data_IF_771757316683
#
_entry.id   IF_771757316683
#
_cell.length_a   1.000
_cell.length_b   1.000
_cell.length_c   1.000
_cell.angle_alpha   90.00
_cell.angle_beta   90.00
_cell.angle_gamma   90.00
#
_symmetry.space_group_name_H-M   'P 1'
#
loop_
_entity.id
_entity.type
_entity.pdbx_description
1 polymer ?
#
# COMPACT_ATOMS: atom_id res chain seq x y z
N UNK A 1 -62.46 -3.54 -28.99
CA UNK A 1 -62.49 -2.83 -28.92
C UNK A 1 -62.37 -2.47 -27.55
N UNK A 2 -61.99 -0.95 -26.90
CA UNK A 2 -60.95 -0.75 -26.44
C UNK A 2 -61.55 -0.72 -24.58
N UNK A 3 -61.38 -1.28 -23.43
CA UNK A 3 -60.99 -0.27 -21.87
C UNK A 3 -60.71 -1.62 -21.12
N UNK A 4 -59.77 -1.77 -20.53
CA UNK A 4 -59.04 -0.80 -19.18
C UNK A 4 -59.99 -0.43 -18.03
N UNK A 5 -60.10 -0.81 -17.13
CA UNK A 5 -59.47 -0.45 -15.74
C UNK A 5 -59.67 -1.32 -14.53
N UNK A 6 -58.58 -0.77 -13.77
CA UNK A 6 -58.59 -0.93 -12.23
C UNK A 6 -59.12 -1.61 -11.63
N UNK A 7 -58.64 -2.75 -10.04
CA UNK A 7 -57.39 -2.23 -9.11
C UNK A 7 -58.18 -3.22 -8.19
N UNK A 8 -57.30 -3.31 -7.29
CA UNK A 8 -56.81 -4.42 -5.48
C UNK A 8 -56.73 -5.88 -5.95
N UNK A 9 -55.73 -5.54 -5.27
CA UNK A 9 -55.65 -6.62 -3.91
C UNK A 9 -55.35 -8.27 -4.21
N UNK A 10 -54.09 -8.03 -4.43
CA UNK A 10 -53.87 -9.62 -3.86
C UNK A 10 -51.91 -9.42 -3.84
N UNK A 11 -52.23 -9.68 -2.13
CA UNK A 11 -50.97 -9.66 -1.08
C UNK A 11 -50.35 -11.64 -1.82
N UNK A 12 -49.04 -11.56 -2.26
CA UNK A 12 -48.08 -12.48 -2.55
C UNK A 12 -46.89 -11.83 -2.73
N UNK A 13 -46.19 -11.67 -1.46
CA UNK A 13 -44.76 -12.95 -0.95
C UNK A 13 -43.56 -12.58 -1.19
N UNK A 14 -42.82 -12.29 -0.12
CA UNK A 14 -41.33 -12.44 0.15
C UNK A 14 -40.24 -12.79 -1.35
N UNK A 15 -39.73 -11.79 -1.41
CA UNK A 15 -38.91 -12.07 -2.42
C UNK A 15 -37.66 -11.21 -1.50
N UNK A 16 -37.04 -11.07 -1.03
CA UNK A 16 -35.42 -11.01 -0.33
C UNK A 16 -34.50 -11.77 -0.97
N UNK A 17 -34.52 -11.38 -2.10
CA UNK A 17 -33.64 -11.75 -3.18
C UNK A 17 -32.11 -11.52 -2.87
N UNK A 18 -31.64 -12.43 -1.65
CA UNK A 18 -30.30 -12.86 -1.22
C UNK A 18 -29.56 -12.43 -2.56
N UNK A 19 -28.96 -11.20 -2.82
CA UNK A 19 -27.68 -10.47 -3.65
C UNK A 19 -26.70 -11.28 -3.21
N UNK A 20 -26.15 -12.69 -2.74
CA UNK A 20 -25.24 -12.95 -2.55
C UNK A 20 -24.35 -13.42 -3.84
N UNK A 21 -23.64 -12.06 -4.03
CA UNK A 21 -22.38 -11.94 -4.77
C UNK A 21 -21.08 -12.99 -4.72
N UNK A 22 -21.64 -13.88 -5.37
CA UNK A 22 -20.03 -15.20 -4.91
C UNK A 22 -19.17 -13.72 -6.13
N UNK A 23 -18.24 -13.85 -4.94
CA UNK A 23 -16.93 -12.96 -5.97
C UNK A 23 -16.50 -14.63 -6.48
N UNK A 24 -16.56 -14.94 -7.42
CA UNK A 24 -16.15 -16.03 -8.58
C UNK A 24 -14.25 -15.30 -8.28
N UNK A 25 -13.68 -15.61 -7.30
CA UNK A 25 -12.08 -15.94 -7.45
C UNK A 25 -11.87 -16.46 -8.96
N UNK A 26 -11.74 -15.37 -9.97
CA UNK A 26 -11.37 -16.28 -11.33
C UNK A 26 -9.98 -16.09 -10.59
N UNK A 27 -9.59 -17.84 -10.39
CA UNK A 27 -8.03 -18.53 -10.29
C UNK A 27 -7.61 -18.51 -11.57
N UNK A 28 -6.60 -17.51 -12.41
CA UNK A 28 -5.97 -17.61 -13.76
C UNK A 28 -5.86 -19.11 -14.04
N UNK A 29 -6.50 -19.58 -14.72
CA UNK A 29 -6.12 -20.94 -15.19
C UNK A 29 -4.99 -20.58 -16.15
N UNK A 30 -3.63 -20.86 -15.44
CA UNK A 30 -2.45 -20.79 -16.15
C UNK A 30 -2.48 -21.84 -17.22
N UNK A 31 -3.16 -21.24 -18.78
CA UNK A 31 -2.92 -21.56 -19.67
C UNK A 31 -1.41 -22.18 -19.68
N UNK A 32 -1.14 -23.36 -20.60
CA UNK A 32 0.06 -23.60 -21.00
C UNK A 32 1.15 -22.93 -21.67
N UNK A 33 1.08 -21.65 -21.49
CA UNK A 33 2.15 -20.73 -22.17
C UNK A 33 3.49 -21.22 -21.56
N UNK A 34 4.32 -20.85 -21.87
CA UNK A 34 6.05 -21.35 -21.62
C UNK A 34 6.39 -20.47 -20.56
N UNK A 35 5.81 -20.47 -19.29
CA UNK A 35 6.16 -19.97 -17.97
C UNK A 35 7.05 -21.03 -17.60
N UNK A 36 8.60 -19.81 -16.73
CA UNK A 36 9.33 -21.11 -16.20
C UNK A 36 8.13 -21.81 -14.93
N UNK A 37 8.53 -22.63 -14.68
CA UNK A 37 8.17 -23.48 -13.52
C UNK A 37 8.47 -22.56 -12.04
N UNK A 38 9.43 -21.92 -11.82
CA UNK A 38 9.85 -21.56 -10.58
C UNK A 38 8.86 -20.02 -10.67
N UNK A 39 8.54 -19.35 -11.64
CA UNK A 39 7.36 -18.39 -11.69
C UNK A 39 5.66 -19.44 -11.21
N UNK A 40 5.11 -20.14 -11.73
CA UNK A 40 4.11 -20.98 -11.68
C UNK A 40 4.16 -21.13 -10.22
N UNK A 41 5.23 -22.13 -9.90
CA UNK A 41 5.22 -21.50 -7.89
C UNK A 41 5.14 -20.53 -6.96
N UNK A 42 6.12 -19.49 -7.60
CA UNK A 42 5.39 -18.27 -6.89
C UNK A 42 4.22 -17.79 -7.20
N UNK A 43 3.52 -18.12 -8.39
CA UNK A 43 2.18 -17.22 -8.42
C UNK A 43 1.21 -18.42 -7.70
N UNK A 44 1.28 -19.73 -7.90
CA UNK A 44 0.19 -20.85 -7.30
C UNK A 44 0.65 -20.93 -5.80
N UNK A 45 1.40 -20.88 -5.53
CA UNK A 45 2.22 -20.54 -3.73
C UNK A 45 0.86 -19.70 -3.32
N UNK A 46 1.39 -18.32 -3.74
CA UNK A 46 0.50 -17.14 -3.29
C UNK A 46 -1.26 -17.42 -2.94
N UNK A 47 -1.86 -18.63 -4.09
CA UNK A 47 -3.34 -18.91 -4.23
C UNK A 47 -3.58 -20.05 -3.25
N UNK A 48 -2.41 -20.76 -3.20
CA UNK A 48 -2.41 -22.03 -2.44
C UNK A 48 -2.65 -23.10 -2.57
N UNK A 49 -2.14 -23.29 -4.22
CA UNK A 49 -2.09 -23.94 -5.30
C UNK A 49 -4.00 -24.59 -5.72
N UNK A 50 -4.29 -23.96 -5.94
CA UNK A 50 -5.83 -24.36 -6.60
C UNK A 50 -5.60 -25.30 -7.87
N UNK A 51 -6.97 -25.47 -8.34
CA UNK A 51 -6.90 -26.32 -10.03
C UNK A 51 -6.19 -25.64 -10.69
N UNK A 52 -5.52 -26.19 -11.28
CA UNK A 52 -4.85 -26.38 -12.08
C UNK A 52 -3.11 -26.11 -11.81
N UNK A 53 -2.61 -25.82 -10.68
CA UNK A 53 -1.72 -25.42 -10.02
C UNK A 53 -1.19 -26.95 -9.93
N UNK A 54 -1.16 -28.19 -10.13
CA UNK A 54 -0.44 -29.66 -9.82
C UNK A 54 1.12 -29.37 -9.97
N UNK A 55 1.70 -29.10 -11.21
CA UNK A 55 2.96 -29.63 -12.12
C UNK A 55 3.75 -28.50 -11.23
N UNK A 56 3.27 -27.40 -10.56
CA UNK A 56 3.73 -26.42 -9.84
C UNK A 56 3.81 -26.90 -8.55
N UNK A 57 3.21 -27.44 -7.80
CA UNK A 57 3.19 -27.99 -6.52
C UNK A 57 4.40 -29.09 -6.73
N UNK A 58 3.91 -30.08 -7.47
CA UNK A 58 4.90 -31.25 -7.68
C UNK A 58 6.08 -31.04 -7.57
N UNK A 59 6.66 -30.08 -8.83
CA UNK A 59 7.98 -28.98 -8.69
C UNK A 59 8.97 -28.69 -7.64
N UNK A 60 7.82 -27.76 -6.56
CA UNK A 60 7.63 -27.02 -5.17
C UNK A 60 8.47 -28.31 -4.56
N UNK A 61 7.54 -29.62 -4.52
CA UNK A 61 7.92 -30.53 -3.43
C UNK A 61 9.51 -31.39 -4.31
N UNK A 62 9.32 -31.53 -5.14
CA UNK A 62 10.62 -32.07 -5.79
C UNK A 62 12.07 -31.54 -5.36
N UNK A 63 11.62 -29.87 -5.13
CA UNK A 63 12.58 -28.95 -4.90
C UNK A 63 13.24 -29.22 -3.45
N UNK A 64 12.18 -29.43 -2.60
CA UNK A 64 12.54 -28.85 -1.06
C UNK A 64 13.02 -30.70 -0.60
N UNK A 65 12.55 -31.67 -1.38
CA UNK A 65 12.71 -32.94 -0.71
C UNK A 65 14.24 -33.57 -1.53
N UNK A 66 14.83 -32.88 -2.04
CA UNK A 66 15.78 -33.22 -2.72
C UNK A 66 16.89 -33.27 -1.51
N UNK A 67 17.95 -34.19 -1.98
CA UNK A 67 19.18 -34.19 -0.77
C UNK A 67 20.35 -34.00 -1.63
N UNK A 68 21.29 -32.82 -1.82
CA UNK A 68 20.54 -31.77 -1.06
C UNK A 68 19.41 -31.13 -1.65
N UNK A 69 18.62 -30.32 -0.81
CA UNK A 69 18.02 -29.44 -1.56
C UNK A 69 18.08 -28.70 -2.85
N UNK A 70 17.59 -28.42 -3.42
CA UNK A 70 17.83 -27.85 -4.70
C UNK A 70 17.71 -26.11 -4.38
N UNK A 71 18.32 -24.94 -4.90
CA UNK A 71 18.28 -24.09 -4.85
C UNK A 71 17.10 -23.30 -4.86
N UNK A 72 17.15 -22.37 -4.24
CA UNK A 72 15.79 -20.88 -4.69
C UNK A 72 15.18 -21.53 -5.67
N UNK A 73 13.83 -20.72 -5.98
CA UNK A 73 12.98 -20.64 -6.92
C UNK A 73 13.72 -19.34 -7.38
N UNK A 74 13.85 -19.64 -8.90
CA UNK A 74 14.18 -18.12 -9.76
C UNK A 74 13.49 -16.82 -9.58
N UNK A 75 13.80 -15.98 -10.32
CA UNK A 75 12.88 -14.47 -9.78
C UNK A 75 12.41 -14.86 -11.48
N UNK A 76 10.81 -14.28 -11.50
CA UNK A 76 9.83 -14.22 -12.73
C UNK A 76 10.38 -13.73 -14.30
N UNK A 77 10.71 -13.90 -14.88
CA UNK A 77 11.30 -13.17 -16.31
C UNK A 77 9.35 -13.47 -16.93
N UNK A 78 9.21 -12.57 -18.28
CA UNK A 78 8.60 -12.69 -19.06
C UNK A 78 8.55 -13.87 -19.74
N UNK A 79 7.54 -14.28 -20.70
CA UNK A 79 6.92 -15.33 -21.32
C UNK A 79 8.51 -15.65 -21.94
N UNK A 80 9.26 -14.75 -22.45
CA UNK A 80 10.27 -15.07 -23.72
C UNK A 80 11.39 -14.67 -23.04
N UNK A 81 11.55 -14.89 -21.47
CA UNK A 81 12.96 -15.37 -20.61
C UNK A 81 13.52 -13.80 -20.61
N UNK A 82 13.08 -12.51 -21.02
CA UNK A 82 13.38 -11.28 -20.58
C UNK A 82 12.80 -10.65 -19.34
N UNK A 83 13.48 -9.61 -19.19
CA UNK A 83 13.39 -8.97 -17.65
C UNK A 83 11.86 -7.98 -18.32
N UNK A 84 10.85 -7.69 -17.53
CA UNK A 84 9.98 -7.02 -17.62
C UNK A 84 10.58 -5.38 -17.75
N UNK A 85 11.00 -5.11 -18.35
CA UNK A 85 11.68 -3.63 -18.66
C UNK A 85 10.39 -2.38 -19.04
N UNK A 86 9.49 -2.85 -19.00
CA UNK A 86 8.34 -1.79 -19.28
C UNK A 86 7.55 -0.93 -18.05
N UNK A 87 8.33 -0.69 -17.03
CA UNK A 87 7.91 0.21 -15.92
C UNK A 87 8.82 1.03 -15.90
N UNK A 88 8.47 2.55 -14.82
CA UNK A 88 8.64 3.38 -14.21
C UNK A 88 8.70 3.56 -12.87
N UNK A 89 9.99 3.23 -12.09
CA UNK A 89 10.04 3.60 -10.64
C UNK A 89 10.37 4.36 -9.71
N UNK A 90 10.68 5.37 -9.84
CA UNK A 90 10.81 6.39 -9.09
C UNK A 90 10.66 6.30 -7.33
N UNK A 91 11.63 6.58 -7.25
CA UNK A 91 11.54 6.61 -5.82
C UNK A 91 12.42 7.62 -5.36
N UNK A 92 12.38 8.12 -4.29
CA UNK A 92 12.82 9.42 -2.92
C UNK A 92 13.19 8.69 -1.73
N UNK A 93 14.39 8.64 -1.34
CA UNK A 93 14.96 8.69 -0.26
C UNK A 93 13.97 9.61 0.78
N UNK A 94 13.70 9.54 2.06
CA UNK A 94 13.33 10.79 2.74
C UNK A 94 13.80 10.84 4.10
N UNK A 95 14.38 12.16 4.42
CA UNK A 95 15.19 12.28 5.44
C UNK A 95 14.39 12.69 6.46
N UNK A 96 15.14 12.78 7.76
CA UNK A 96 14.06 13.12 9.00
C UNK A 96 14.37 14.53 8.75
N UNK A 97 14.81 15.11 8.26
CA UNK A 97 15.51 16.45 8.38
C UNK A 97 14.07 17.05 7.51
N UNK A 98 13.30 16.45 6.71
CA UNK A 98 12.26 16.63 5.59
C UNK A 98 10.99 16.96 6.16
N UNK A 99 10.20 17.50 6.42
CA UNK A 99 8.89 17.33 6.70
C UNK A 99 8.21 15.91 5.91
N UNK A 100 8.59 15.85 4.84
CA UNK A 100 7.84 14.83 4.28
C UNK A 100 8.37 13.23 5.01
N UNK A 101 9.20 13.47 5.60
CA UNK A 101 9.99 11.68 6.28
C UNK A 101 9.00 12.04 7.65
N UNK A 102 8.28 12.40 7.76
CA UNK A 102 7.20 11.86 8.85
C UNK A 102 5.71 12.18 8.61
N UNK A 103 4.98 11.04 8.90
CA UNK A 103 3.71 11.12 9.10
C UNK A 103 2.78 11.50 10.24
N UNK A 104 1.49 12.19 9.98
CA UNK A 104 0.71 12.22 10.69
C UNK A 104 -0.40 11.53 10.41
N UNK A 105 -1.56 10.44 11.30
CA UNK A 105 -2.89 9.97 10.92
C UNK A 105 -3.62 11.14 10.56
N UNK A 106 -4.63 11.19 10.28
CA UNK A 106 -5.56 12.35 9.62
C UNK A 106 -6.51 12.37 10.89
N UNK A 107 -6.61 13.96 10.53
CA UNK A 107 -7.36 15.08 11.94
C UNK A 107 -6.07 15.06 12.92
N UNK A 108 -5.24 14.79 12.55
CA UNK A 108 -3.61 15.75 13.31
C UNK A 108 -3.36 15.83 12.22
N UNK A 109 -2.39 17.54 12.73
CA UNK A 109 -1.10 18.25 12.45
C UNK A 109 0.06 17.75 12.35
N UNK A 110 1.36 17.66 11.65
CA UNK A 110 2.66 17.81 11.81
C UNK A 110 3.06 19.03 12.52
N UNK A 111 3.88 18.52 13.90
CA UNK A 111 5.12 19.83 13.85
C UNK A 111 6.25 19.28 13.31
N UNK A 112 7.06 20.26 13.06
CA UNK A 112 8.33 19.71 12.13
C UNK A 112 9.54 20.57 12.18
N UNK A 113 10.46 20.65 13.07
CA UNK A 113 11.16 21.92 13.79
C UNK A 113 12.47 21.01 13.47
N UNK A 114 13.95 21.44 12.89
CA UNK A 114 15.45 21.14 12.59
C UNK A 114 15.89 22.37 13.43
N UNK A 115 16.42 22.11 14.36
CA UNK A 115 16.95 23.01 15.23
C UNK A 115 18.56 22.63 15.25
N UNK A 116 20.30 24.12 15.20
CA UNK A 116 21.01 23.00 15.53
C UNK A 116 21.98 23.26 16.91
N UNK A 117 22.17 22.21 17.47
CA UNK A 117 23.32 22.32 19.30
C UNK A 117 24.20 23.17 19.11
N UNK A 118 24.92 23.28 20.06
CA UNK A 118 26.04 24.73 19.82
C UNK A 118 27.27 23.83 19.44
N UNK A 119 27.16 22.31 19.14
CA UNK A 119 28.63 21.45 18.42
C UNK A 119 27.99 21.72 16.83
N UNK A 120 26.61 21.97 16.21
CA UNK A 120 26.28 22.12 14.55
C UNK A 120 26.10 20.66 14.24
N UNK A 121 25.20 19.96 15.62
CA UNK A 121 24.48 18.83 15.31
C UNK A 121 22.88 19.23 14.90
N UNK A 122 22.23 18.44 13.85
CA UNK A 122 20.96 19.09 13.79
C UNK A 122 20.21 18.46 14.49
N UNK A 123 19.00 18.78 15.24
CA UNK A 123 18.38 18.15 15.89
C UNK A 123 16.70 18.53 15.52
N UNK A 124 16.30 17.31 15.46
CA UNK A 124 15.04 16.87 14.29
C UNK A 124 13.66 16.61 15.92
N UNK A 125 13.06 17.68 15.81
CA UNK A 125 11.44 17.46 16.63
C UNK A 125 10.80 17.34 15.92
N UNK A 126 9.81 15.97 15.52
CA UNK A 126 8.58 16.09 14.78
C UNK A 126 7.67 15.21 15.76
N UNK A 127 6.21 15.48 15.45
CA UNK A 127 5.54 15.02 16.75
C UNK A 127 3.56 15.15 15.87
N UNK A 128 2.71 14.65 16.26
CA UNK A 128 1.44 14.76 15.93
C UNK A 128 0.80 15.45 16.58
N UNK A 129 0.01 16.80 16.61
CA UNK A 129 -0.79 17.22 17.60
C UNK A 129 -1.63 17.53 17.05
N UNK A 130 -3.46 17.38 17.68
CA UNK A 130 -4.46 18.25 17.22
C UNK A 130 -4.66 19.42 17.03
N UNK A 131 -4.25 20.33 18.00
CA UNK A 131 -4.62 21.97 17.86
C UNK A 131 -3.50 22.35 18.91
N UNK A 132 -2.97 23.88 18.69
CA UNK A 132 -2.10 24.54 19.71
C UNK A 132 -2.78 26.04 20.31
N UNK A 133 -2.63 25.79 21.22
CA UNK A 133 -2.72 27.20 21.88
C UNK A 133 -1.64 27.87 22.26
N UNK A 134 -1.52 29.36 23.23
CA UNK A 134 -0.12 30.09 23.36
C UNK A 134 -0.67 30.34 24.97
N UNK A 135 0.42 30.26 25.87
CA UNK A 135 0.71 30.50 27.08
C UNK A 135 1.72 31.96 27.32
N UNK A 136 1.33 32.60 27.80
CA UNK A 136 2.35 33.39 28.18
C UNK A 136 3.40 32.80 29.54
N UNK A 137 4.76 32.83 29.26
CA UNK A 137 6.07 32.56 30.04
C UNK A 137 7.01 33.64 30.21
N UNK A 138 7.70 33.84 31.30
CA UNK A 138 8.03 34.89 31.92
C UNK A 138 7.78 36.39 32.57
N UNK A 139 7.94 37.16 32.89
CA UNK A 139 7.62 38.53 33.32
C UNK A 139 8.34 39.40 32.82
N UNK A 140 7.98 40.62 32.57
CA UNK A 140 8.28 42.25 32.31
C UNK A 140 8.92 41.97 31.13
N UNK A 141 9.97 42.63 30.38
CA UNK A 141 10.60 42.48 29.30
C UNK A 141 10.29 40.67 28.70
N UNK A 142 10.85 40.25 29.56
CA UNK A 142 11.09 38.39 29.23
C UNK A 142 10.20 37.65 28.66
N UNK A 143 8.68 38.90 28.99
CA UNK A 143 7.73 37.39 28.73
C UNK A 143 7.28 37.39 27.43
N UNK A 144 7.03 36.18 26.83
CA UNK A 144 7.14 35.38 25.65
C UNK A 144 5.91 34.61 25.38
N UNK A 145 5.43 34.73 24.18
CA UNK A 145 4.42 33.81 23.60
C UNK A 145 4.44 32.45 23.71
N UNK A 146 4.53 31.57 23.83
CA UNK A 146 5.02 29.60 24.04
C UNK A 146 3.60 28.89 23.53
N UNK A 147 4.01 28.10 22.58
CA UNK A 147 2.91 27.08 22.21
C UNK A 147 2.68 26.02 23.23
N UNK A 148 1.54 25.78 22.97
CA UNK A 148 1.28 24.51 23.98
C UNK A 148 0.04 23.44 22.78
N UNK A 149 1.11 22.29 22.67
CA UNK A 149 -0.12 21.16 21.91
C UNK A 149 -1.17 20.62 22.71
N UNK A 150 -1.91 20.25 22.22
CA UNK A 150 -2.88 19.75 22.49
C UNK A 150 -2.95 17.97 21.98
N UNK A 151 -2.85 17.01 22.83
CA UNK A 151 -3.34 15.85 22.20
C UNK A 151 -1.68 15.23 21.74
N UNK A 152 -0.62 15.59 21.60
CA UNK A 152 0.80 14.99 21.57
C UNK A 152 0.86 13.56 21.19
N UNK A 153 1.48 13.33 20.17
CA UNK A 153 2.15 11.72 20.47
C UNK A 153 2.80 11.70 19.09
N UNK A 154 3.63 10.96 19.06
CA UNK A 154 5.03 10.56 18.64
C UNK A 154 4.15 10.63 16.87
N UNK A 155 5.04 11.23 15.70
CA UNK A 155 4.95 11.34 14.84
C UNK A 155 6.04 9.79 13.89
N UNK A 156 5.51 9.14 13.12
CA UNK A 156 5.67 8.05 12.14
C UNK A 156 6.66 9.00 11.66
N UNK A 157 8.11 8.26 11.44
CA UNK A 157 8.92 8.36 10.55
C UNK A 157 8.89 7.26 9.16
N UNK A 158 9.23 7.56 7.91
CA UNK A 158 9.40 7.54 6.30
C UNK A 158 10.77 7.88 6.19
N UNK A 159 11.03 6.95 5.35
CA UNK A 159 12.35 7.29 4.38
C UNK A 159 12.38 6.63 3.06
N UNK A 160 10.91 6.36 2.93
CA UNK A 160 10.73 6.19 1.39
C UNK A 160 9.58 6.93 0.62
N UNK A 161 9.92 7.09 -0.65
CA UNK A 161 8.78 7.15 -1.29
C UNK A 161 8.82 7.37 -2.67
N UNK A 162 8.13 6.10 -3.17
CA UNK A 162 7.67 5.57 -4.35
C UNK A 162 6.21 5.89 -5.07
N UNK A 163 6.33 6.04 -6.66
CA UNK A 163 5.40 5.76 -7.08
C UNK A 163 5.44 4.74 -8.62
N UNK A 164 5.04 3.85 -8.91
CA UNK A 164 5.26 2.90 -9.77
C UNK A 164 4.10 2.70 -10.64
N UNK A 165 4.97 3.17 -12.31
CA UNK A 165 4.02 2.75 -13.60
C UNK A 165 4.35 2.37 -14.73
N UNK A 166 3.99 1.37 -14.85
CA UNK A 166 3.87 0.07 -15.80
C UNK A 166 3.37 0.45 -17.21
N UNK A 167 4.01 0.45 -18.39
CA UNK A 167 3.74 0.61 -19.49
C UNK A 167 3.88 1.90 -19.68
N UNK A 168 4.51 2.84 -19.46
CA UNK A 168 4.40 4.40 -19.58
C UNK A 168 4.00 4.86 -20.63
N UNK A 169 3.13 5.71 -21.23
CA UNK A 169 2.83 6.32 -22.07
C UNK A 169 2.62 5.62 -23.20
N UNK A 170 1.62 4.16 -23.10
CA UNK A 170 0.98 3.26 -23.53
C UNK A 170 -0.56 3.56 -23.81
N UNK A 171 -1.58 2.58 -24.44
CA UNK A 171 -2.85 2.67 -24.19
C UNK A 171 -2.98 1.63 -22.47
N UNK A 172 -2.60 0.99 -22.40
CA UNK A 172 -2.03 0.22 -21.20
C UNK A 172 -1.58 0.69 -19.93
N UNK A 173 -1.04 1.86 -19.97
CA UNK A 173 -0.27 2.50 -18.83
C UNK A 173 -1.13 2.56 -17.37
N UNK A 174 -0.52 1.96 -16.28
CA UNK A 174 -1.01 2.06 -14.96
C UNK A 174 -0.04 2.74 -14.11
N UNK A 175 -1.13 3.81 -13.29
CA UNK A 175 0.11 4.26 -12.51
C UNK A 175 -0.68 4.09 -11.20
N UNK A 176 0.35 3.82 -10.20
CA UNK A 176 0.31 3.12 -8.51
C UNK A 176 0.09 4.69 -7.89
N UNK A 177 -0.93 4.78 -6.83
CA UNK A 177 -1.05 5.83 -6.15
C UNK A 177 0.72 5.58 -5.18
N UNK A 178 1.04 6.94 -5.08
CA UNK A 178 2.27 7.52 -4.22
C UNK A 178 2.58 7.00 -3.19
N UNK A 179 3.08 6.18 -2.33
CA UNK A 179 3.49 5.41 -1.18
C UNK A 179 4.30 6.33 -0.67
N UNK A 180 4.48 6.38 0.74
CA UNK A 180 5.73 6.45 1.40
C UNK A 180 5.79 5.40 2.94
N UNK A 181 7.03 4.84 3.07
CA UNK A 181 7.24 3.57 3.90
C UNK A 181 8.15 3.93 4.81
N UNK A 182 7.76 3.46 5.91
CA UNK A 182 9.38 3.21 6.90
C UNK A 182 9.84 1.89 6.40
N UNK A 183 10.90 1.87 5.70
CA UNK A 183 11.36 0.21 5.31
C UNK A 183 11.81 -0.70 6.55
N UNK A 184 11.45 0.38 8.34
CA UNK A 184 12.76 -0.63 8.94
C UNK A 184 11.35 -1.17 9.72
N UNK A 185 10.57 -0.79 9.80
CA UNK A 185 9.16 -1.34 10.25
C UNK A 185 7.84 -1.81 9.23
N UNK A 186 8.26 -1.35 7.72
CA UNK A 186 7.20 -2.07 6.67
C UNK A 186 6.09 -0.87 7.00
N UNK A 187 5.95 0.10 7.70
CA UNK A 187 4.82 0.44 8.06
C UNK A 187 4.54 1.76 6.84
N UNK A 188 3.58 1.89 5.90
CA UNK A 188 3.11 2.87 4.62
C UNK A 188 1.78 2.91 4.50
N UNK A 189 2.12 4.40 4.28
CA UNK A 189 0.74 4.99 3.57
C UNK A 189 0.78 5.63 2.62
N UNK A 190 -0.48 5.52 1.88
CA UNK A 190 -0.80 5.84 0.17
C UNK A 190 -1.32 7.26 0.30
N UNK A 191 -0.83 8.28 -0.52
CA UNK A 191 -1.25 9.77 -0.88
C UNK A 191 -2.21 9.59 -1.42
N UNK A 192 -3.22 10.27 -1.68
CA UNK A 192 -4.17 10.50 -2.19
C UNK A 192 -3.76 11.36 -3.33
N UNK A 193 -3.94 10.56 -4.67
CA UNK A 193 -3.98 11.83 -5.70
C UNK A 193 -4.95 13.03 -5.33
N UNK A 194 -4.75 13.98 -5.38
CA UNK A 194 -5.53 15.34 -5.21
C UNK A 194 -5.83 15.93 -6.47
#
# INVERSE_FOLDING_TARGET
MKGSDKTIGRWLSLMAASFAAAFAVQTPAFAEGDYDLDCAVILCLAGGFPEGCDKAYVYMLDRITHIPPKPPFGFCAMSDGSEYTDYTAPHRRLRSEDEDGWYCPDGLKLHHEVTRDDNGRRQVEAFCYESVSYRWKGYGEDRRKVPVYRNRQAATPLDLEMQITIAPGTADEYRSSVFRINTGTGFRVELSDE
#
